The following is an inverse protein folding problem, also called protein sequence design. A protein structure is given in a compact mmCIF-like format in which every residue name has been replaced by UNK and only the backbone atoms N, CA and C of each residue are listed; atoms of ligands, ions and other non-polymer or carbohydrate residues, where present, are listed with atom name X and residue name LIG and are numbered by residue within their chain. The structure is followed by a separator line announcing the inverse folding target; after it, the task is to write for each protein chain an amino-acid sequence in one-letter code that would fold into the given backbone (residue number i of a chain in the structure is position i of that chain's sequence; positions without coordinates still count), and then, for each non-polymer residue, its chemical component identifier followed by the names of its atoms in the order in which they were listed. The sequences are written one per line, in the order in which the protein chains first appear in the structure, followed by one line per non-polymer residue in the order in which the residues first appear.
data_IF_948082978172
#
_entry.id   IF_948082978172
#
_cell.length_a   1.000
_cell.length_b   1.000
_cell.length_c   1.000
_cell.angle_alpha   90.00
_cell.angle_beta   90.00
_cell.angle_gamma   90.00
#
_symmetry.space_group_name_H-M   'P 1'
#
loop_
_entity.id
_entity.type
_entity.pdbx_description
1 polymer ?
#
# COMPACT_ATOMS: atom_id res chain seq x y z
N UNK A 1 71.22 -7.98 17.29
CA UNK A 1 69.63 -7.88 17.39
C UNK A 1 68.50 -7.41 16.57
N UNK A 2 68.65 -7.96 15.50
CA UNK A 2 67.83 -7.45 14.61
C UNK A 2 66.39 -8.55 14.45
N UNK A 3 65.14 -7.56 14.57
CA UNK A 3 63.68 -8.91 14.45
C UNK A 3 62.83 -7.88 14.17
N UNK A 4 62.58 -7.55 12.66
CA UNK A 4 61.12 -7.15 12.11
C UNK A 4 60.25 -7.99 12.28
N UNK A 5 59.10 -7.39 12.44
CA UNK A 5 57.77 -8.06 11.58
C UNK A 5 56.89 -6.86 11.48
N UNK A 6 56.88 -5.71 10.65
CA UNK A 6 55.79 -4.93 10.17
C UNK A 6 54.20 -5.86 10.16
N UNK A 7 53.48 -4.95 10.46
CA UNK A 7 51.99 -5.29 9.58
C UNK A 7 50.79 -5.63 10.34
N UNK A 8 50.02 -4.90 10.33
CA UNK A 8 48.38 -6.03 11.15
C UNK A 8 47.39 -4.62 11.42
N UNK A 9 47.61 -3.96 10.38
CA UNK A 9 45.81 -3.16 10.35
C UNK A 9 45.06 -2.95 11.18
N UNK A 10 44.22 -1.04 10.96
CA UNK A 10 42.69 -1.07 12.02
C UNK A 10 42.32 -2.05 12.42
N UNK A 11 42.04 -2.33 13.79
CA UNK A 11 40.53 -2.78 14.76
C UNK A 11 39.38 -1.92 14.48
N UNK A 12 39.03 -1.22 12.96
CA UNK A 12 38.03 -0.61 12.56
C UNK A 12 36.67 -2.39 11.73
N UNK A 13 36.51 -2.49 12.42
CA UNK A 13 35.36 -3.66 11.69
C UNK A 13 34.40 -2.92 11.45
N UNK A 14 33.59 -2.31 10.20
CA UNK A 14 32.94 -0.99 9.76
C UNK A 14 31.66 -1.47 9.30
N UNK A 15 30.85 -1.28 9.79
CA UNK A 15 29.30 -0.60 8.75
C UNK A 15 28.82 -2.22 8.17
N UNK A 16 28.93 -3.36 8.52
CA UNK A 16 28.52 -4.01 7.89
C UNK A 16 27.08 -4.64 8.35
N UNK A 17 27.17 -4.09 10.12
CA UNK A 17 25.78 -4.60 10.29
C UNK A 17 24.14 -3.68 9.75
N UNK A 18 24.73 -2.44 9.11
CA UNK A 18 23.97 -1.45 9.19
C UNK A 18 23.46 -1.77 7.47
N UNK A 19 24.61 -2.15 6.55
CA UNK A 19 24.08 -2.58 5.02
C UNK A 19 23.20 -3.88 5.28
N UNK A 20 24.13 -5.21 6.05
CA UNK A 20 22.37 -6.17 6.33
C UNK A 20 21.69 -5.63 6.83
N UNK A 21 21.75 -5.26 8.09
CA UNK A 21 20.31 -4.46 8.14
C UNK A 21 19.09 -4.12 7.45
N UNK A 22 19.74 -2.72 6.74
CA UNK A 22 19.13 -2.51 5.50
C UNK A 22 18.39 -3.40 4.69
N UNK A 23 19.30 -4.42 4.22
CA UNK A 23 18.94 -5.38 3.23
C UNK A 23 17.91 -6.21 3.71
N UNK A 24 18.05 -6.80 5.13
CA UNK A 24 17.10 -7.19 5.29
C UNK A 24 15.85 -6.41 5.22
N UNK A 25 15.65 -5.52 6.34
CA UNK A 25 14.53 -4.26 5.81
C UNK A 25 13.91 -4.29 4.89
N UNK A 26 14.82 -4.10 4.23
CA UNK A 26 14.16 -3.75 2.18
C UNK A 26 13.76 -4.98 1.76
N UNK A 27 14.09 -5.95 1.77
CA UNK A 27 14.04 -7.06 1.35
C UNK A 27 12.47 -7.77 2.27
N UNK A 28 12.11 -7.41 3.43
CA UNK A 28 10.89 -7.59 4.54
C UNK A 28 9.83 -6.55 3.51
N UNK A 29 10.13 -5.43 3.22
CA UNK A 29 9.60 -4.31 2.75
C UNK A 29 9.05 -4.54 1.30
N UNK A 30 9.89 -5.04 0.60
CA UNK A 30 9.63 -5.79 -0.75
C UNK A 30 8.49 -6.62 -0.68
N UNK A 31 8.84 -7.93 -0.05
CA UNK A 31 8.21 -9.10 0.35
C UNK A 31 6.38 -8.67 0.43
N UNK A 32 6.17 -7.56 1.40
CA UNK A 32 5.22 -6.63 1.93
C UNK A 32 4.54 -6.06 0.72
N UNK A 33 5.52 -5.37 -0.21
CA UNK A 33 4.59 -4.66 -1.21
C UNK A 33 4.19 -5.65 -2.09
N UNK A 34 5.07 -6.93 -2.98
CA UNK A 34 4.48 -7.61 -3.35
C UNK A 34 3.29 -8.92 -2.68
N UNK A 35 3.25 -8.85 -1.72
CA UNK A 35 2.22 -9.44 -0.92
C UNK A 35 0.69 -8.36 -1.39
N UNK A 36 0.56 -7.26 -0.86
CA UNK A 36 0.04 -6.41 -0.87
C UNK A 36 -0.77 -6.04 -2.40
N UNK A 37 0.05 -6.21 -3.53
CA UNK A 37 -0.26 -6.40 -4.93
C UNK A 37 -0.92 -6.97 -5.62
N UNK A 38 -0.44 -8.47 -4.90
CA UNK A 38 -1.24 -9.72 -5.80
C UNK A 38 -2.53 -9.64 -4.67
N UNK A 39 -2.45 -9.37 -3.60
CA UNK A 39 -4.12 -9.11 -2.80
C UNK A 39 -5.18 -8.01 -3.81
N UNK A 40 -4.50 -6.67 -4.00
CA UNK A 40 -4.92 -5.98 -4.73
C UNK A 40 -4.96 -6.06 -6.02
N UNK A 41 -4.20 -6.76 -6.99
CA UNK A 41 -4.48 -7.28 -8.34
C UNK A 41 -5.85 -8.42 -8.28
N UNK A 42 -5.91 -9.26 -7.37
CA UNK A 42 -6.89 -10.42 -7.39
C UNK A 42 -8.49 -9.71 -6.65
N UNK A 43 -8.26 -8.47 -6.67
CA UNK A 43 -9.71 -7.74 -5.84
C UNK A 43 -9.83 -7.31 -7.44
N UNK A 44 -8.92 -6.42 -7.74
CA UNK A 44 -9.63 -5.47 -9.46
C UNK A 44 -9.35 -6.15 -10.54
N UNK A 45 -8.83 -7.63 -10.51
CA UNK A 45 -9.07 -8.24 -11.91
C UNK A 45 -10.45 -8.65 -11.81
N UNK A 46 -10.99 -8.35 -13.41
CA UNK A 46 -12.47 -8.17 -14.30
C UNK A 46 -13.16 -7.25 -13.88
N UNK A 47 -12.69 -6.25 -12.63
CA UNK A 47 -13.51 -5.04 -12.68
C UNK A 47 -13.33 -3.66 -12.81
N UNK A 48 -11.74 -3.76 -12.90
CA UNK A 48 -11.02 -2.41 -13.68
C UNK A 48 -11.88 -2.03 -15.09
N UNK A 49 -12.08 -0.83 -14.72
CA UNK A 49 -12.68 0.61 -15.27
C UNK A 49 -14.07 0.16 -15.18
N UNK A 50 -14.72 -0.88 -14.60
CA UNK A 50 -16.43 -0.82 -13.96
C UNK A 50 -16.22 -0.34 -12.65
N UNK A 51 -16.31 1.31 -12.60
CA UNK A 51 -16.52 2.00 -11.33
C UNK A 51 -17.55 1.95 -10.55
N UNK A 52 -18.76 0.75 -11.04
CA UNK A 52 -19.53 0.60 -10.17
C UNK A 52 -19.70 -0.66 -9.11
N UNK A 53 -18.40 -1.88 -9.79
CA UNK A 53 -17.78 -3.13 -9.37
C UNK A 53 -16.97 -2.44 -8.42
N UNK A 54 -15.98 -1.75 -8.50
CA UNK A 54 -15.08 -1.22 -7.62
C UNK A 54 -15.84 -0.61 -6.37
N UNK A 55 -16.48 0.29 -6.49
CA UNK A 55 -17.30 0.78 -5.65
C UNK A 55 -17.95 -0.50 -4.27
N UNK A 56 -18.70 -1.03 -5.04
CA UNK A 56 -19.54 -2.15 -4.30
C UNK A 56 -18.80 -3.05 -3.82
N UNK A 57 -17.60 -3.19 -3.95
CA UNK A 57 -16.77 -4.34 -3.54
C UNK A 57 -15.51 -3.64 -2.76
N UNK A 58 -15.59 -2.63 -2.36
CA UNK A 58 -14.41 -1.66 -1.63
C UNK A 58 -13.99 -2.14 0.12
N UNK A 59 -15.12 -2.31 0.81
CA UNK A 59 -15.19 -2.88 1.81
C UNK A 59 -14.23 -4.03 1.74
N UNK A 60 -13.88 -5.09 1.03
CA UNK A 60 -13.16 -6.18 0.93
C UNK A 60 -11.62 -5.89 0.65
N UNK A 61 -11.46 -4.79 0.15
CA UNK A 61 -9.86 -4.66 0.24
C UNK A 61 -9.19 -3.41 1.31
N UNK A 62 -10.30 -2.49 2.02
CA UNK A 62 -9.83 -1.67 2.98
C UNK A 62 -9.62 -2.51 3.68
N UNK A 63 -10.62 -3.77 4.22
CA UNK A 63 -10.70 -4.29 5.54
C UNK A 63 -11.71 -3.64 6.91
N UNK A 64 -11.64 -4.63 7.87
CA UNK A 64 -12.67 -4.24 8.82
C UNK A 64 -11.90 -2.77 9.40
N UNK A 65 -11.15 -2.31 9.08
CA UNK A 65 -10.48 -1.00 9.97
C UNK A 65 -10.60 0.41 9.59
N UNK A 66 -11.11 0.12 7.96
CA UNK A 66 -11.33 1.21 6.92
C UNK A 66 -12.42 2.37 6.93
N UNK A 67 -13.80 1.79 8.28
CA UNK A 67 -14.72 2.64 8.45
C UNK A 67 -15.24 2.86 7.41
N UNK A 68 -15.41 1.83 6.29
CA UNK A 68 -15.83 2.22 4.92
C UNK A 68 -17.49 1.28 4.72
N UNK A 69 -18.37 1.93 4.76
CA UNK A 69 -19.74 1.42 4.77
C UNK A 69 -19.74 0.42 3.31
N UNK A 70 -20.21 -0.48 3.39
CA UNK A 70 -20.50 -1.00 2.06
C UNK A 70 -21.73 -0.78 0.95
N UNK A 71 -21.54 -0.45 0.06
CA UNK A 71 -22.69 0.13 -1.22
C UNK A 71 -23.45 -1.03 -1.78
N UNK A 72 -24.51 -1.49 -2.23
CA UNK A 72 -25.12 -2.13 -2.60
C UNK A 72 -25.27 -2.05 -4.02
N UNK A 73 -25.44 -2.39 -5.00
CA UNK A 73 -24.95 -2.12 -6.51
C UNK A 73 -26.89 -1.55 -6.95
N UNK A 74 -27.63 -2.17 -5.69
CA UNK A 74 -28.85 -1.24 -6.16
C UNK A 74 -28.75 0.26 -5.31
N UNK A 75 -28.13 0.99 -4.96
CA UNK A 75 -28.04 1.42 -4.47
C UNK A 75 -27.11 2.60 -5.44
N UNK A 76 -26.02 1.89 -6.30
CA UNK A 76 -25.49 3.15 -7.44
C UNK A 76 -25.81 2.40 -8.72
N UNK A 77 -27.46 2.26 -9.20
CA UNK A 77 -28.07 2.34 -10.16
C UNK A 77 -27.90 3.65 -11.27
N UNK A 78 -28.69 4.93 -10.33
CA UNK A 78 -28.47 6.33 -10.86
C UNK A 78 -26.81 6.74 -11.25
N UNK A 79 -26.62 7.69 -11.79
CA UNK A 79 -24.83 8.07 -12.38
C UNK A 79 -24.95 9.20 -11.40
N UNK A 80 -25.71 10.03 -10.67
CA UNK A 80 -25.75 10.90 -9.31
C UNK A 80 -24.96 10.09 -8.33
N UNK A 81 -25.66 8.86 -7.76
CA UNK A 81 -25.32 8.01 -6.84
C UNK A 81 -23.82 7.67 -6.64
N UNK A 82 -23.62 7.09 -8.27
CA UNK A 82 -22.19 6.73 -8.53
C UNK A 82 -21.46 8.09 -8.43
N UNK A 83 -21.41 8.93 -9.11
CA UNK A 83 -20.39 9.80 -8.47
C UNK A 83 -20.46 10.48 -7.15
N UNK A 84 -21.92 10.36 -6.15
CA UNK A 84 -21.40 10.32 -4.61
C UNK A 84 -20.83 9.73 -4.09
N UNK A 85 -20.49 8.42 -4.48
CA UNK A 85 -19.98 6.81 -4.21
C UNK A 85 -18.81 7.23 -4.38
N UNK A 86 -18.38 7.49 -5.32
CA UNK A 86 -16.81 7.73 -6.00
C UNK A 86 -16.30 9.28 -5.53
N UNK A 87 -16.80 10.32 -5.44
CA UNK A 87 -16.30 11.22 -3.99
C UNK A 87 -16.24 10.54 -2.75
N UNK A 88 -16.76 10.05 -2.27
CA UNK A 88 -16.90 9.66 -0.65
C UNK A 88 -15.36 8.60 -0.68
N UNK A 89 -15.51 7.74 -1.84
CA UNK A 89 -14.29 6.85 -2.28
C UNK A 89 -13.47 7.67 -2.15
N UNK A 90 -12.71 8.57 -3.28
CA UNK A 90 -11.49 9.45 -2.76
C UNK A 90 -11.10 10.07 -1.99
N UNK A 91 -12.56 10.48 -1.15
CA UNK A 91 -11.85 11.27 -0.32
C UNK A 91 -11.57 9.82 1.56
N UNK A 92 -12.18 9.15 0.90
CA UNK A 92 -11.87 7.72 2.20
C UNK A 92 -10.06 7.27 1.73
N UNK A 93 -9.86 7.29 0.82
CA UNK A 93 -8.62 6.53 0.51
C UNK A 93 -7.15 7.26 0.16
N UNK A 94 -7.93 9.19 0.56
CA UNK A 94 -6.80 10.08 0.07
C UNK A 94 -5.75 9.97 1.39
N UNK A 95 -4.15 10.17 0.46
CA UNK A 95 -2.86 10.06 1.77
C UNK A 95 -3.00 10.88 2.79
N UNK A 96 -3.58 12.33 3.00
CA UNK A 96 -4.08 13.49 3.41
C UNK A 96 -4.53 12.93 4.81
N UNK A 97 -5.69 12.09 4.68
CA UNK A 97 -6.90 11.54 5.69
C UNK A 97 -6.21 10.26 6.65
N UNK A 98 -5.26 9.68 5.75
CA UNK A 98 -4.60 8.18 5.94
C UNK A 98 -3.34 8.71 7.02
N UNK A 99 -2.65 10.06 6.64
CA UNK A 99 -1.73 11.07 7.63
C UNK A 99 -2.11 11.42 8.79
N UNK A 100 -3.67 11.32 8.64
CA UNK A 100 -3.80 12.17 10.02
C UNK A 100 -4.51 10.69 11.15
N UNK A 101 -5.07 9.86 10.44
CA UNK A 101 -5.43 8.69 11.12
C UNK A 101 -4.28 8.02 11.85
N UNK A 102 -3.08 7.92 11.05
CA UNK A 102 -1.85 6.74 11.73
C UNK A 102 -1.94 5.46 10.39
N UNK A 103 -2.23 5.61 9.78
CA UNK A 103 -3.49 4.41 8.99
C UNK A 103 -1.38 3.57 9.03
N UNK A 104 -1.85 2.30 8.77
CA UNK A 104 -0.81 1.17 8.78
C UNK A 104 -0.01 1.09 7.21
N UNK A 105 1.25 0.28 7.12
CA UNK A 105 1.75 0.50 5.72
C UNK A 105 1.32 0.05 4.79
N UNK A 106 0.21 -1.49 5.31
CA UNK A 106 -0.79 -1.50 4.50
C UNK A 106 -1.20 -0.96 3.49
N UNK A 107 -2.40 -0.16 4.68
CA UNK A 107 -3.24 0.78 4.33
C UNK A 107 -2.93 2.02 3.62
N UNK A 108 -1.63 2.30 4.51
CA UNK A 108 -1.33 3.30 2.96
C UNK A 108 -1.61 3.05 1.32
N UNK A 109 -0.36 1.75 1.54
CA UNK A 109 -0.38 1.29 0.01
C UNK A 109 -1.52 0.72 -0.68
N UNK A 110 -2.50 0.27 -0.46
CA UNK A 110 -3.92 -0.40 -0.67
C UNK A 110 -4.69 0.87 -1.00
N UNK A 111 -4.52 1.64 -0.31
CA UNK A 111 -5.06 3.51 -0.24
C UNK A 111 -4.62 3.84 -1.62
N UNK A 112 -3.42 4.09 -1.48
CA UNK A 112 -2.81 4.45 -2.64
C UNK A 112 -3.42 3.76 -4.23
N UNK A 113 -3.23 2.98 -4.10
CA UNK A 113 -3.20 1.44 -5.34
C UNK A 113 -4.93 1.82 -6.18
N UNK A 114 -5.44 1.87 -5.04
CA UNK A 114 -7.55 2.33 -5.37
C UNK A 114 -7.45 3.87 -5.74
N UNK A 115 -6.93 4.55 -5.11
CA UNK A 115 -6.79 5.79 -5.63
C UNK A 115 -6.74 5.90 -6.63
N UNK A 116 -5.32 5.66 -7.11
CA UNK A 116 -4.89 5.68 -8.91
C UNK A 116 -6.28 5.06 -9.66
N UNK A 117 -6.35 3.73 -8.91
CA UNK A 117 -7.35 3.00 -9.95
C UNK A 117 -8.71 3.84 -10.01
N UNK A 118 -9.40 4.11 -9.29
CA UNK A 118 -10.21 4.92 -9.10
C UNK A 118 -10.68 6.08 -10.15
N UNK A 119 -9.35 6.64 -10.26
CA UNK A 119 -9.02 8.03 -11.22
C UNK A 119 -9.09 7.35 -12.52
N UNK A 120 -8.21 6.06 -12.91
CA UNK A 120 -8.32 5.79 -14.40
C UNK A 120 -10.27 5.41 -15.05
N UNK A 121 -10.89 5.50 -14.04
CA UNK A 121 -11.99 4.89 -14.74
C UNK A 121 -13.22 5.99 -14.41
N UNK A 122 -12.49 7.22 -14.47
CA UNK A 122 -13.27 8.45 -14.25
C UNK A 122 -12.89 9.23 -15.64
#
# INVERSE_FOLDING_TARGET
MIGLWECGMLRIQPMTNMLNVYRFTMLAAERLAESLDAEFKRWSIGKEGNLRALLSTLQYILGPGSDWQPISLTDIIMSDAVKKAYRKATLHVHPDKLQQQGASIREKYICEKVFDLLKVCI
#
